data_IF_582436193525
#
_entry.id   IF_582436193525
#
_cell.length_a   1.000
_cell.length_b   1.000
_cell.length_c   1.000
_cell.angle_alpha   90.00
_cell.angle_beta   90.00
_cell.angle_gamma   90.00
#
_symmetry.space_group_name_H-M   'P 1'
#
loop_
_entity.id
_entity.type
_entity.pdbx_description
1 polymer ?
#
# COMPACT_ATOMS: atom_id res chain seq x y z
N UNK A 1 5.79 -7.23 10.85
CA UNK A 1 4.61 -6.83 10.61
C UNK A 1 3.56 -5.83 11.01
N UNK A 2 3.43 -4.82 11.57
CA UNK A 2 2.74 -3.89 11.83
C UNK A 2 2.56 -2.91 10.60
N UNK A 3 3.85 -2.78 10.22
CA UNK A 3 4.17 -1.81 8.86
C UNK A 3 3.24 -2.82 7.46
N UNK A 4 3.62 -3.43 7.39
CA UNK A 4 2.79 -4.38 6.20
C UNK A 4 1.62 -4.11 6.13
N UNK A 5 0.98 -4.15 7.40
CA UNK A 5 -0.66 -3.99 8.27
C UNK A 5 -1.13 -2.61 8.05
N UNK A 6 -0.55 -1.68 8.65
CA UNK A 6 -0.66 -0.18 8.26
C UNK A 6 -0.50 0.20 6.53
N UNK A 7 0.70 -0.40 5.86
CA UNK A 7 0.48 -0.06 4.20
C UNK A 7 -0.68 -0.36 3.01
N UNK A 8 -1.14 -2.07 4.59
CA UNK A 8 -2.27 -2.13 3.24
C UNK A 8 -3.45 -1.57 3.76
N UNK A 9 -3.73 -1.47 4.42
CA UNK A 9 -4.81 -0.20 5.50
C UNK A 9 -4.80 1.10 4.75
N UNK A 10 -3.89 1.76 4.56
CA UNK A 10 -3.75 2.93 3.78
C UNK A 10 -3.97 2.54 1.98
N UNK A 11 -3.55 1.55 1.32
CA UNK A 11 -3.75 1.53 0.22
C UNK A 11 -5.10 1.19 0.32
N UNK A 12 -6.62 0.20 0.66
CA UNK A 12 -7.67 0.21 0.85
C UNK A 12 -7.90 1.54 0.85
N UNK A 13 -8.06 2.45 1.83
CA UNK A 13 -8.46 3.74 2.10
C UNK A 13 -8.11 4.80 0.86
N UNK A 14 -6.87 5.07 0.54
CA UNK A 14 -6.57 5.70 -0.87
C UNK A 14 -7.20 5.12 -1.74
N UNK A 15 -7.62 3.44 -1.84
CA UNK A 15 -8.43 3.43 -2.92
C UNK A 15 -9.81 3.46 -3.34
N UNK A 16 -10.68 3.85 -2.15
CA UNK A 16 -12.07 3.95 -1.65
C UNK A 16 -12.95 2.65 -1.59
N UNK A 17 -12.53 1.30 -1.33
CA UNK A 17 -13.01 0.27 -1.39
C UNK A 17 -13.29 -0.27 0.23
N UNK A 18 -12.08 0.32 1.24
CA UNK A 18 -11.68 -0.37 2.24
C UNK A 18 -11.24 -1.83 1.78
N UNK A 19 -11.24 -2.83 2.93
CA UNK A 19 -10.67 -4.17 3.46
C UNK A 19 -12.16 -4.55 2.91
N UNK A 20 -12.04 -5.60 1.72
CA UNK A 20 -13.92 -5.70 1.75
C UNK A 20 -13.28 -7.46 0.27
N UNK A 21 -14.65 -7.76 -0.34
CA UNK A 21 -14.24 -8.16 -1.14
C UNK A 21 -13.63 -7.72 -2.59
N UNK A 22 -13.69 -6.60 -2.96
CA UNK A 22 -13.15 -6.04 -3.81
C UNK A 22 -10.83 -5.99 -3.58
N UNK A 23 -10.33 -5.72 -2.11
CA UNK A 23 -9.61 -6.13 -2.17
C UNK A 23 -9.15 -7.04 -0.81
N UNK A 24 -9.20 -8.25 -0.54
CA UNK A 24 -8.42 -8.98 0.46
C UNK A 24 -7.48 -8.48 0.76
N UNK A 25 -6.85 -9.29 2.21
CA UNK A 25 -5.54 -8.88 2.42
C UNK A 25 -4.40 -9.47 1.42
N UNK A 26 -4.96 -11.02 0.73
CA UNK A 26 -4.10 -11.99 -0.17
C UNK A 26 -4.02 -11.50 -1.33
N UNK A 27 -4.60 -10.13 -1.93
CA UNK A 27 -4.91 -9.33 -3.59
C UNK A 27 -3.44 -8.67 -2.96
N UNK A 28 -3.01 -7.93 -1.62
CA UNK A 28 -2.39 -7.02 -1.92
C UNK A 28 -0.73 -7.24 -1.14
N UNK A 29 0.16 -7.36 -1.88
CA UNK A 29 1.26 -7.37 -1.62
C UNK A 29 2.55 -5.95 -1.28
N UNK A 30 3.18 -6.27 -0.47
CA UNK A 30 3.90 -4.94 0.22
C UNK A 30 5.47 -5.56 -0.57
N UNK A 31 6.16 -5.37 -1.31
CA UNK A 31 7.32 -6.08 -1.98
C UNK A 31 8.77 -4.37 -1.96
N UNK A 32 10.11 -4.86 -1.91
CA UNK A 32 11.00 -4.04 -1.64
C UNK A 32 12.07 -4.04 -2.82
N UNK A 33 11.98 -3.04 -3.69
CA UNK A 33 13.24 -2.62 -4.28
C UNK A 33 14.59 -3.02 -3.87
N UNK A 34 15.39 -3.49 -4.49
CA UNK A 34 16.93 -3.82 -4.44
C UNK A 34 17.82 -2.28 -3.76
N UNK A 35 16.70 -1.34 -3.71
CA UNK A 35 17.38 -0.21 -2.93
C UNK A 35 16.84 -0.08 -1.08
N UNK A 36 15.80 -1.13 -1.33
CA UNK A 36 15.00 -1.12 0.16
C UNK A 36 13.86 -0.47 0.16
N UNK A 37 13.32 0.60 -1.31
CA UNK A 37 12.20 1.12 -1.24
C UNK A 37 11.27 -0.22 -1.06
N UNK A 38 9.90 0.59 -0.25
CA UNK A 38 8.95 -0.46 -0.29
C UNK A 38 7.67 -0.01 -1.49
N UNK A 39 7.15 -0.85 -2.01
CA UNK A 39 6.35 -0.60 -2.98
C UNK A 39 4.85 -1.80 -2.97
N UNK A 40 4.01 -1.49 -3.53
CA UNK A 40 2.61 -2.20 -3.48
C UNK A 40 2.78 -2.54 -4.66
N UNK A 41 2.00 -4.31 -4.53
CA UNK A 41 2.25 -4.80 -5.40
C UNK A 41 0.13 -5.26 -5.77
N UNK A 42 -0.31 -5.13 -6.25
CA UNK A 42 -1.56 -5.24 -6.45
C UNK A 42 -1.83 -5.80 -8.01
N UNK A 43 -1.75 -6.50 -8.88
CA UNK A 43 -1.81 -7.14 -10.20
C UNK A 43 -3.43 -6.38 -11.02
N UNK A 44 -4.57 -6.37 -10.10
CA UNK A 44 -5.80 -6.14 -10.57
C UNK A 44 -5.74 -4.45 -10.33
N UNK A 45 -4.65 -3.93 -10.10
CA UNK A 45 -4.73 -2.37 -9.69
C UNK A 45 -4.09 -1.83 -10.78
N UNK A 46 -4.04 -0.91 -11.77
CA UNK A 46 -2.77 -0.40 -12.54
C UNK A 46 -2.65 0.75 -12.58
N UNK A 47 -3.06 1.81 -11.37
CA UNK A 47 -3.05 2.71 -11.38
C UNK A 47 -1.39 3.27 -10.47
N UNK A 48 -0.63 3.77 -10.87
CA UNK A 48 0.75 4.33 -10.38
C UNK A 48 0.42 4.92 -8.50
N UNK A 49 1.00 3.95 -7.87
CA UNK A 49 1.02 3.94 -6.14
C UNK A 49 2.53 4.63 -5.83
N UNK A 50 2.38 5.25 -4.95
CA UNK A 50 3.53 5.56 -3.93
C UNK A 50 3.29 5.50 -2.82
N UNK A 51 4.47 4.34 -1.89
CA UNK A 51 4.11 3.72 -0.34
C UNK A 51 5.46 4.60 -0.02
N UNK A 52 4.88 4.78 1.44
CA UNK A 52 5.74 4.74 2.19
C UNK A 52 5.75 4.88 3.82
N UNK A 53 6.58 4.01 4.56
CA UNK A 53 6.41 3.34 5.55
C UNK A 53 7.27 3.76 6.76
N UNK A 54 7.06 3.90 7.98
CA UNK A 54 7.60 4.44 9.37
C UNK A 54 7.66 3.58 10.51
N UNK A 55 8.88 3.44 11.14
CA UNK A 55 8.53 2.82 12.12
C UNK A 55 9.29 3.65 13.57
N UNK A 56 8.19 3.92 14.48
CA UNK A 56 9.01 3.93 15.96
C UNK A 56 8.93 2.51 17.17
N UNK A 57 9.54 3.15 18.05
CA UNK A 57 9.34 1.84 18.90
C UNK A 57 7.79 1.37 19.23
N UNK A 58 7.04 1.86 19.54
CA UNK A 58 5.69 1.23 19.55
C UNK A 58 4.59 1.74 18.27
N UNK A 59 4.98 2.56 17.50
CA UNK A 59 4.17 2.37 16.41
C UNK A 59 4.67 2.36 14.48
N UNK A 60 3.49 2.20 14.15
CA UNK A 60 4.02 1.52 12.46
C UNK A 60 2.90 2.66 11.76
N UNK A 61 3.41 3.31 11.16
CA UNK A 61 2.82 4.20 9.91
C UNK A 61 2.99 4.10 8.72
N UNK A 62 1.74 4.11 7.40
CA UNK A 62 2.29 4.32 6.32
C UNK A 62 1.11 4.99 5.49
N UNK A 63 1.91 5.85 4.67
CA UNK A 63 0.94 6.60 3.84
C UNK A 63 0.84 6.00 1.81
N UNK A 64 -0.03 6.04 1.48
CA UNK A 64 -0.42 5.91 0.19
C UNK A 64 -0.99 6.87 -0.64
N UNK A 65 -0.25 7.10 -1.95
CA UNK A 65 -0.85 7.72 -3.04
C UNK A 65 -1.71 7.30 -4.21
N UNK A 66 -2.37 7.77 -4.32
CA UNK A 66 -2.87 6.81 -5.84
C UNK A 66 -2.84 7.97 -6.76
N UNK A 67 -2.04 8.06 -7.89
CA UNK A 67 -2.23 8.91 -9.48
C UNK A 67 -2.57 8.58 -10.48
N UNK A 68 -3.51 9.49 -10.93
CA UNK A 68 -3.80 8.94 -12.12
C UNK A 68 -3.13 10.19 -13.29
N UNK A 69 -2.38 9.52 -14.36
CA UNK A 69 -1.92 10.11 -15.14
C UNK A 69 -3.32 11.03 -16.18
N UNK A 70 -3.50 12.00 -15.95
CA UNK A 70 -4.16 13.38 -16.75
C UNK A 70 -3.73 13.14 -18.23
N UNK A 71 -4.40 12.50 -19.44
CA UNK A 71 -4.21 12.57 -20.73
C UNK A 71 -4.77 13.80 -21.21
#
# INVERSE_FOLDING_TARGET
LAGRFAAKEAFVKAAGTGISSTFSWQDIEIKKETSGKPYLYVPSYLKIMHLSISHSALYAVASVIIESKTS
#
